data_IF_496039628881
#
_entry.id   IF_496039628881
#
_cell.length_a   1.000
_cell.length_b   1.000
_cell.length_c   1.000
_cell.angle_alpha   90.00
_cell.angle_beta   90.00
_cell.angle_gamma   90.00
#
_symmetry.space_group_name_H-M   'P 1'
#
loop_
_entity.id
_entity.type
_entity.pdbx_description
1 polymer ?
#
# COMPACT_ATOMS: atom_id res chain seq x y z
N UNK A 1 -17.06 6.06 1.37
CA UNK A 1 -16.58 5.89 2.68
C UNK A 1 -14.83 5.88 1.83
N UNK A 2 -14.10 6.86 1.89
CA UNK A 2 -12.81 6.87 1.67
C UNK A 2 -11.64 6.21 2.41
N UNK A 3 -10.52 6.06 1.58
CA UNK A 3 -9.26 6.28 2.44
C UNK A 3 -8.69 7.95 3.08
N UNK A 4 -7.93 7.71 4.33
CA UNK A 4 -7.65 9.22 4.62
C UNK A 4 -6.65 9.01 5.24
N UNK A 5 -5.72 10.20 5.85
CA UNK A 5 -4.67 9.63 6.49
C UNK A 5 -4.46 9.03 8.07
N UNK A 6 -5.70 9.50 8.58
CA UNK A 6 -6.75 9.08 9.59
C UNK A 6 -6.55 7.60 9.44
N UNK A 7 -7.50 6.75 8.98
CA UNK A 7 -7.24 5.60 8.34
C UNK A 7 -6.49 4.97 8.34
N UNK A 8 -5.39 5.14 7.27
CA UNK A 8 -4.54 4.68 6.53
C UNK A 8 -3.55 4.23 8.00
N UNK A 9 -2.88 5.40 8.83
CA UNK A 9 -1.94 5.22 10.16
C UNK A 9 -3.02 4.43 11.14
N UNK A 10 -4.79 3.83 11.31
CA UNK A 10 -4.87 2.91 11.95
C UNK A 10 -4.60 1.74 11.78
N UNK A 11 -4.59 1.37 10.06
CA UNK A 11 -4.67 -0.05 9.29
C UNK A 11 -3.43 -0.17 9.30
N UNK A 12 -2.32 0.74 9.20
CA UNK A 12 -1.08 0.48 9.22
C UNK A 12 -0.39 0.00 11.33
N UNK A 13 -1.09 1.03 12.19
CA UNK A 13 -0.74 0.04 13.53
C UNK A 13 -1.36 -1.12 13.86
N UNK A 14 -2.23 -1.49 13.24
CA UNK A 14 -2.82 -3.13 13.01
C UNK A 14 -1.67 -3.82 12.44
N UNK A 15 -1.18 -3.45 11.22
CA UNK A 15 0.07 -4.45 10.52
C UNK A 15 1.30 -4.76 11.53
N UNK A 16 1.30 -3.56 12.07
CA UNK A 16 2.60 -3.25 12.94
C UNK A 16 2.51 -4.07 13.72
N UNK A 17 1.26 -4.47 14.29
CA UNK A 17 1.30 -5.22 15.54
C UNK A 17 1.07 -6.85 15.74
N UNK A 18 1.33 -7.23 14.25
CA UNK A 18 1.58 -8.47 13.63
C UNK A 18 2.51 -9.12 13.72
N UNK A 19 2.99 -10.12 14.56
CA UNK A 19 4.24 -11.02 15.25
C UNK A 19 4.60 -11.66 14.12
N UNK A 20 6.10 -11.59 13.54
CA UNK A 20 6.13 -12.85 13.11
C UNK A 20 6.29 -12.92 11.12
N UNK A 21 5.88 -11.55 11.01
CA UNK A 21 5.64 -11.70 9.69
C UNK A 21 6.15 -10.98 8.75
N UNK A 22 6.78 -11.01 7.56
CA UNK A 22 6.72 -10.33 6.50
C UNK A 22 5.85 -9.86 6.18
N UNK A 23 6.04 -7.56 6.13
CA UNK A 23 4.60 -6.98 5.58
C UNK A 23 4.96 -6.43 4.24
N UNK A 24 3.72 -6.43 3.78
CA UNK A 24 3.24 -6.01 2.25
C UNK A 24 2.58 -5.20 2.55
N UNK A 25 2.61 -3.72 2.04
CA UNK A 25 1.34 -3.02 2.17
C UNK A 25 1.61 -2.24 0.18
N UNK A 26 0.10 -2.39 0.03
CA UNK A 26 -0.65 -2.01 -1.52
C UNK A 26 -1.22 -0.80 -1.08
N UNK A 27 -0.96 0.24 -0.67
CA UNK A 27 -1.15 1.63 -0.55
C UNK A 27 -1.74 2.28 -1.71
N UNK A 28 -2.73 2.99 -1.90
CA UNK A 28 -3.10 3.41 -2.76
C UNK A 28 -3.56 5.34 -2.65
N UNK A 29 -3.54 5.99 -3.76
CA UNK A 29 -4.43 7.41 -3.44
C UNK A 29 -5.31 7.67 -2.72
N UNK A 30 -5.35 8.30 -2.26
CA UNK A 30 -6.63 9.04 -0.90
C UNK A 30 -7.04 10.11 -1.66
N UNK A 31 -8.33 9.81 -2.22
CA UNK A 31 -8.78 10.97 -2.87
C UNK A 31 -9.47 12.09 -1.60
N UNK A 32 -9.92 13.23 -2.57
CA UNK A 32 -10.31 14.36 -1.95
C UNK A 32 -10.23 14.90 -0.52
N UNK A 33 -8.52 14.82 -0.63
CA UNK A 33 -8.10 15.57 0.25
C UNK A 33 -7.17 17.25 -0.04
N UNK A 34 -7.93 17.71 -1.27
CA UNK A 34 -7.44 18.92 -1.47
C UNK A 34 -5.50 19.13 -1.32
N UNK A 35 -5.65 20.24 -0.96
CA UNK A 35 -4.61 20.80 -0.07
C UNK A 35 -3.64 19.72 0.72
N UNK A 36 -3.97 19.26 1.61
CA UNK A 36 -3.30 18.11 2.21
C UNK A 36 -3.23 16.89 1.41
N UNK A 37 -3.18 16.95 0.39
CA UNK A 37 -3.15 15.41 -0.14
C UNK A 37 -1.62 15.04 -0.74
N UNK A 38 -0.58 16.15 -0.91
CA UNK A 38 0.53 15.84 -0.99
C UNK A 38 1.56 15.69 0.55
N UNK A 39 0.72 15.93 2.08
CA UNK A 39 1.28 15.63 3.22
C UNK A 39 0.47 14.74 3.73
N UNK A 40 -0.74 14.09 3.32
CA UNK A 40 -1.12 13.22 3.97
C UNK A 40 -0.36 11.69 2.95
N UNK A 41 -0.08 12.23 1.61
CA UNK A 41 0.29 10.76 1.06
C UNK A 41 1.84 10.52 1.68
N UNK A 42 2.83 11.90 1.97
CA UNK A 42 3.85 12.25 2.44
C UNK A 42 4.12 11.40 4.10
N UNK A 43 3.01 11.56 4.85
CA UNK A 43 3.13 10.83 6.40
C UNK A 43 2.67 9.71 6.24
N UNK A 44 1.94 9.06 5.41
CA UNK A 44 1.51 7.87 5.03
C UNK A 44 2.90 6.83 4.44
N UNK A 45 3.74 7.37 3.92
CA UNK A 45 4.43 6.92 3.78
C UNK A 45 5.72 6.78 4.78
N UNK A 46 5.90 7.62 5.74
CA UNK A 46 6.58 7.71 6.78
C UNK A 46 5.90 6.68 7.80
N UNK A 47 4.74 6.47 7.90
CA UNK A 47 4.03 5.48 8.94
C UNK A 47 4.40 4.12 8.27
N UNK A 48 4.22 4.20 7.45
CA UNK A 48 4.91 2.65 6.46
C UNK A 48 5.92 2.15 6.58
N UNK A 49 7.28 3.29 7.43
CA UNK A 49 8.55 2.52 6.99
C UNK A 49 8.21 2.85 8.88
N UNK A 50 7.37 3.41 9.84
CA UNK A 50 7.36 3.10 11.33
C UNK A 50 7.09 1.87 11.78
N UNK A 51 5.77 1.45 10.46
CA UNK A 51 4.69 0.35 11.12
C UNK A 51 5.82 -0.96 10.28
N UNK A 52 7.40 -0.90 9.92
CA UNK A 52 8.00 -2.03 9.48
C UNK A 52 7.41 -2.77 8.28
N UNK A 53 7.42 -1.78 7.26
CA UNK A 53 6.56 -2.73 6.26
C UNK A 53 7.87 -3.21 5.64
N UNK A 54 7.88 -4.09 5.00
CA UNK A 54 9.38 -4.89 4.10
C UNK A 54 8.96 -4.38 2.58
N UNK A 55 8.21 -4.35 2.08
CA UNK A 55 7.59 -3.68 0.74
C UNK A 55 6.51 -3.03 0.60
N UNK A 56 6.39 -1.73 0.04
CA UNK A 56 5.86 -0.73 -0.14
C UNK A 56 4.96 -0.93 -1.78
N UNK A 57 4.04 -1.17 -2.05
CA UNK A 57 3.78 -0.85 -3.64
C UNK A 57 2.48 0.73 -3.61
N UNK A 58 2.88 1.32 -3.70
CA UNK A 58 2.15 2.68 -3.81
C UNK A 58 1.08 2.85 -5.31
N UNK A 59 0.51 3.11 -5.23
CA UNK A 59 -0.49 3.07 -6.38
C UNK A 59 -1.22 4.59 -6.66
N UNK A 60 -1.05 5.06 -7.72
CA UNK A 60 -1.68 6.23 -8.25
C UNK A 60 -0.80 7.85 -8.41
N UNK A 61 -1.24 8.66 -9.07
CA UNK A 61 -0.04 9.79 -9.26
C UNK A 61 0.30 10.52 -8.00
N UNK A 62 -1.25 10.58 -7.19
CA UNK A 62 -1.06 11.38 -5.74
C UNK A 62 -0.27 10.18 -5.02
N UNK A 63 -0.04 8.98 -4.68
CA UNK A 63 1.28 8.34 -3.97
C UNK A 63 2.50 8.24 -4.44
N UNK A 64 2.82 8.98 -5.51
CA UNK A 64 4.33 9.55 -5.48
C UNK A 64 4.76 10.11 -4.11
N UNK A 65 4.20 11.03 -3.92
CA UNK A 65 4.80 11.60 -2.53
C UNK A 65 4.67 10.24 -1.72
N UNK A 66 4.17 9.57 -1.12
CA UNK A 66 4.27 8.62 -0.22
C UNK A 66 5.30 7.93 -0.46
N UNK A 67 5.78 7.03 -1.89
CA UNK A 67 6.56 6.62 -2.36
C UNK A 67 8.19 6.82 -1.70
N UNK A 68 8.04 8.61 -2.01
CA UNK A 68 9.60 9.03 -1.98
C UNK A 68 9.65 9.00 -0.52
N UNK A 69 8.65 9.21 0.25
CA UNK A 69 8.71 9.22 1.63
C UNK A 69 9.40 7.80 2.68
N UNK A 70 8.81 6.82 1.91
CA UNK A 70 8.90 5.56 2.51
C UNK A 70 10.62 5.14 1.94
N UNK A 71 10.89 5.42 0.71
CA UNK A 71 12.00 5.66 0.17
C UNK A 71 13.34 6.15 0.75
N UNK A 72 13.00 6.74 1.53
CA UNK A 72 13.65 8.08 1.98
C UNK A 72 14.20 7.80 3.39
N UNK A 73 13.06 6.55 3.65
CA UNK A 73 13.28 5.71 5.74
C UNK A 73 13.94 4.71 4.92
N UNK A 74 14.58 4.11 4.37
CA UNK A 74 14.96 2.68 3.75
C UNK A 74 13.82 1.71 3.01
N UNK A 75 12.69 1.45 2.88
CA UNK A 75 11.57 0.80 2.87
C UNK A 75 11.64 0.40 1.26
N UNK A 76 12.07 -0.78 0.96
CA UNK A 76 11.41 -1.80 -0.67
C UNK A 76 10.52 -0.82 -1.18
N UNK A 77 10.26 0.11 -1.86
CA UNK A 77 9.10 0.88 -2.51
C UNK A 77 8.82 0.72 -3.88
N UNK A 78 8.02 0.57 -4.85
CA UNK A 78 7.70 0.42 -5.86
C UNK A 78 6.58 1.46 -6.33
N UNK A 79 6.02 2.73 -7.38
CA UNK A 79 5.22 3.37 -7.54
C UNK A 79 4.70 3.02 -8.54
N UNK A 80 3.36 2.77 -8.79
CA UNK A 80 2.55 1.69 -9.98
C UNK A 80 1.34 2.85 -10.39
N UNK A 81 1.42 3.20 -11.51
CA UNK A 81 0.69 3.88 -12.62
C UNK A 81 -0.95 3.03 -12.90
N UNK A 82 -0.52 1.89 -13.29
CA UNK A 82 -1.56 1.01 -13.47
C UNK A 82 -2.18 -0.14 -12.71
N UNK A 83 -3.55 -0.90 -12.98
CA UNK A 83 -3.76 -1.72 -12.17
C UNK A 83 -2.64 -3.23 -12.35
N UNK A 84 -2.52 -2.99 -13.62
CA UNK A 84 -1.68 -4.00 -14.13
C UNK A 84 -0.02 -4.25 -13.39
N UNK A 85 0.21 -3.09 -13.47
CA UNK A 85 1.64 -2.88 -12.48
C UNK A 85 1.43 -3.07 -11.33
N UNK A 86 -0.02 -2.94 -10.12
CA UNK A 86 0.04 -3.22 -9.28
C UNK A 86 0.35 -4.88 -9.22
N UNK A 87 -0.84 -5.73 -9.63
CA UNK A 87 -1.18 -7.35 -9.93
C UNK A 87 0.11 -7.89 -10.42
N UNK A 88 1.16 -6.68 -11.11
CA UNK A 88 2.24 -7.43 -11.68
C UNK A 88 3.78 -7.37 -10.14
N UNK A 89 3.40 -6.49 -9.59
CA UNK A 89 4.70 -6.58 -8.21
C UNK A 89 4.10 -6.98 -7.42
N UNK A 90 2.40 -7.67 -7.37
CA UNK A 90 1.96 -8.60 -6.06
C UNK A 90 2.25 -9.62 -6.26
N UNK A 91 2.52 -10.35 -7.56
CA UNK A 91 2.70 -11.60 -8.23
C UNK A 91 4.12 -11.84 -7.33
N UNK A 92 5.06 -10.18 -7.87
CA UNK A 92 6.98 -10.82 -7.38
C UNK A 92 6.68 -10.58 -6.12
N UNK A 93 5.95 -10.50 -5.13
CA UNK A 93 6.36 -9.57 -3.83
C UNK A 93 5.95 -10.38 -2.92
N UNK A 94 4.30 -10.78 -3.03
CA UNK A 94 4.04 -11.59 -1.91
C UNK A 94 4.10 -12.93 -1.89
N UNK A 95 4.39 -13.48 -0.60
CA UNK A 95 5.30 -14.66 -0.65
C UNK A 95 4.24 -15.81 0.75
N UNK A 96 3.79 -17.06 0.73
CA UNK A 96 3.26 -17.46 1.75
C UNK A 96 3.57 -16.89 3.20
N UNK A 97 2.82 -17.16 3.52
CA UNK A 97 3.11 -16.05 4.87
C UNK A 97 3.50 -14.93 5.50
N UNK A 98 3.46 -14.56 4.32
CA UNK A 98 3.47 -12.53 4.74
C UNK A 98 2.25 -11.65 4.62
N UNK A 99 2.00 -11.09 5.49
CA UNK A 99 0.66 -10.00 5.86
C UNK A 99 0.72 -9.19 4.60
N UNK A 100 -0.37 -9.22 4.25
CA UNK A 100 -0.62 -7.97 3.60
C UNK A 100 -1.66 -6.92 3.60
N UNK A 101 -1.60 -5.90 3.39
CA UNK A 101 -2.34 -4.72 4.20
C UNK A 101 -2.21 -4.21 2.57
N UNK A 102 -3.89 -4.21 2.21
CA UNK A 102 -4.66 -3.31 0.58
C UNK A 102 -5.35 -2.44 1.23
N UNK A 103 -4.99 -0.86 1.23
CA UNK A 103 -5.98 0.11 1.34
C UNK A 103 -6.04 1.54 -0.09
N UNK A 104 -7.07 1.77 -0.30
CA UNK A 104 -6.89 3.47 -0.91
C UNK A 104 -8.17 3.74 -1.67
N UNK A 105 -8.60 5.04 -1.55
CA UNK A 105 -10.01 5.17 -1.91
C UNK A 105 -10.48 4.49 -3.33
N UNK A 106 -12.03 4.25 -2.41
CA UNK A 106 -12.82 3.41 -3.41
C UNK A 106 -12.34 3.56 -4.82
N UNK A 107 -12.23 4.77 -5.45
CA UNK A 107 -12.61 5.01 -6.90
C UNK A 107 -10.93 4.08 -7.76
N UNK A 108 -9.81 3.45 -7.05
CA UNK A 108 -8.67 2.95 -6.99
C UNK A 108 -9.44 1.38 -7.08
N UNK A 109 -10.55 0.71 -6.53
CA UNK A 109 -10.94 -0.12 -7.20
C UNK A 109 -9.82 -1.60 -6.85
N UNK A 110 -9.13 -1.52 -5.84
CA UNK A 110 -8.29 -2.42 -4.96
C UNK A 110 -8.93 -4.07 -4.87
N UNK A 111 -9.84 -4.08 -5.01
CA UNK A 111 -10.95 -5.15 -4.55
C UNK A 111 -10.78 -5.80 -5.64
N UNK A 112 -10.41 -5.07 -7.32
CA UNK A 112 -10.41 -5.47 -8.26
C UNK A 112 -9.34 -6.19 -8.45
N UNK A 113 -8.28 -5.55 -8.07
CA UNK A 113 -6.89 -5.72 -8.09
C UNK A 113 -6.86 -7.29 -8.01
N UNK A 114 -7.17 -7.28 -6.76
CA UNK A 114 -7.30 -8.24 -5.17
C UNK A 114 -7.91 -9.69 -5.79
N UNK A 115 -8.70 -9.04 -6.57
CA UNK A 115 -9.60 -10.30 -7.17
C UNK A 115 -9.02 -10.98 -8.11
N UNK A 116 -8.23 -10.42 -8.68
CA UNK A 116 -7.39 -10.81 -10.14
C UNK A 116 -5.91 -11.66 -9.56
N UNK A 117 -5.67 -11.14 -8.32
CA UNK A 117 -4.33 -11.61 -7.97
C UNK A 117 -4.77 -12.78 -7.00
N UNK A 118 -6.02 -13.34 -6.55
CA UNK A 118 -5.86 -14.79 -5.86
C UNK A 118 -6.41 -15.17 -6.93
N UNK A 119 -7.11 -15.17 -8.06
CA UNK A 119 -7.38 -15.81 -9.00
C UNK A 119 -6.28 -16.26 -9.48
N UNK A 120 -5.23 -15.78 -9.87
CA UNK A 120 -4.19 -16.17 -10.45
C UNK A 120 -3.39 -16.98 -9.60
N UNK A 121 -3.75 -17.53 -8.67
CA UNK A 121 -2.51 -17.88 -6.96
C UNK A 121 -2.86 -19.41 -7.59
N UNK A 122 -1.49 -20.28 -7.36
CA UNK A 122 -1.63 -21.96 -7.58
C UNK A 122 -2.90 -22.44 -6.58
N UNK A 123 -3.79 -23.41 -6.84
CA UNK A 123 -4.58 -24.12 -6.13
C UNK A 123 -3.88 -25.20 -5.37
N UNK A 124 -4.31 -25.10 -4.22
CA UNK A 124 -3.23 -25.93 -3.15
C UNK A 124 -4.48 -27.51 -3.60
#
# INVERSE_FOLDING_TARGET
YNASPDSMKAALSVLKALPNARKIALLGDMLELGDASVDGHRHTGEWAADAGVDVLIAYGARSAAMADAAKARGVATVHCQTAAEVLQYLQQSVRPGDAVLAKASHAMKLDEILADFYAALPQA
#
